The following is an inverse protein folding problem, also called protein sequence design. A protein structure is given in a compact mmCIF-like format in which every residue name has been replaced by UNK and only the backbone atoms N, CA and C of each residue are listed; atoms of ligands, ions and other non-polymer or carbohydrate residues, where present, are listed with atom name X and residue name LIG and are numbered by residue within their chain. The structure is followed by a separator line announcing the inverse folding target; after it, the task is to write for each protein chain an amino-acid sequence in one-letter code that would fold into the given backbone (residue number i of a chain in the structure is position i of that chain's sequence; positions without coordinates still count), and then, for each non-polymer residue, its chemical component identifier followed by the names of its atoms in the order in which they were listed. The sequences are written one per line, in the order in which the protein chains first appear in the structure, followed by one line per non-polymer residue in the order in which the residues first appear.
data_IF_959682832168
#
_entry.id   IF_959682832168
#
_cell.length_a   1.000
_cell.length_b   1.000
_cell.length_c   1.000
_cell.angle_alpha   90.00
_cell.angle_beta   90.00
_cell.angle_gamma   90.00
#
_symmetry.space_group_name_H-M   'P 1'
#
loop_
_entity.id
_entity.type
_entity.pdbx_description
1 polymer ?
#
# COMPACT_ATOMS: atom_id res chain seq x y z
N UNK A 1 7.27 -5.40 -10.53
CA UNK A 1 5.61 -4.99 -10.08
C UNK A 1 5.57 -3.75 -9.66
N UNK A 2 4.47 -3.39 -9.67
CA UNK A 2 4.09 -1.99 -8.58
C UNK A 2 3.31 -3.11 -7.29
N UNK A 3 3.47 -1.86 -6.39
CA UNK A 3 2.92 -2.36 -4.84
C UNK A 3 1.86 -2.09 -4.88
N UNK A 4 1.52 -0.92 -5.46
CA UNK A 4 -0.06 -0.36 -5.91
C UNK A 4 -0.82 -1.61 -6.49
N UNK A 5 -0.53 -2.47 -7.68
CA UNK A 5 -0.90 -3.87 -8.15
C UNK A 5 -1.14 -4.84 -7.63
N UNK A 6 0.29 -4.65 -6.64
CA UNK A 6 -0.14 -6.05 -5.47
C UNK A 6 -1.19 -5.77 -4.89
N UNK A 7 -1.40 -4.55 -3.84
CA UNK A 7 -2.02 -4.16 -2.64
C UNK A 7 -3.49 -4.41 -3.22
N UNK A 8 -3.84 -3.78 -4.23
CA UNK A 8 -4.95 -4.03 -5.32
C UNK A 8 -5.68 -5.42 -5.62
N UNK A 9 -4.57 -6.10 -5.69
CA UNK A 9 -5.03 -7.54 -5.75
C UNK A 9 -5.34 -8.39 -4.63
N UNK A 10 -4.50 -8.06 -3.78
CA UNK A 10 -4.41 -8.55 -2.21
C UNK A 10 -5.85 -8.34 -1.37
N UNK A 11 -6.28 -6.97 -1.49
CA UNK A 11 -7.38 -6.53 -0.80
C UNK A 11 -8.52 -7.22 -1.72
N UNK A 12 -8.55 -7.77 -3.33
CA UNK A 12 -9.66 -7.91 -4.01
C UNK A 12 -9.89 -6.70 -4.90
N UNK A 13 -9.25 -5.69 -5.32
CA UNK A 13 -10.36 -4.62 -5.98
C UNK A 13 -10.56 -5.02 -7.62
N UNK A 14 -11.52 -5.10 -7.37
CA UNK A 14 -12.42 -5.42 -8.98
C UNK A 14 -11.77 -5.30 -10.09
N UNK A 15 -11.58 -4.18 -10.14
CA UNK A 15 -10.63 -3.92 -11.64
C UNK A 15 -9.20 -4.53 -12.09
N UNK A 16 -8.64 -5.22 -10.99
CA UNK A 16 -7.71 -5.95 -11.15
C UNK A 16 -7.77 -7.58 -11.34
N UNK A 17 -6.74 -8.47 -11.92
CA UNK A 17 -6.80 -9.58 -12.33
C UNK A 17 -6.47 -10.40 -10.79
N UNK A 18 -7.45 -11.41 -10.89
CA UNK A 18 -7.70 -11.99 -10.13
C UNK A 18 -6.74 -13.16 -9.54
N UNK A 19 -5.69 -13.47 -10.26
CA UNK A 19 -4.15 -14.04 -10.36
C UNK A 19 -3.37 -12.97 -10.42
N UNK A 20 -2.40 -13.91 -9.26
CA UNK A 20 -1.08 -12.79 -9.38
C UNK A 20 0.49 -13.85 -9.43
N UNK A 21 1.22 -14.05 -10.15
CA UNK A 21 2.27 -14.39 -10.24
C UNK A 21 3.51 -14.74 -8.84
N UNK A 22 2.88 -15.43 -8.33
CA UNK A 22 3.60 -15.70 -7.42
C UNK A 22 4.32 -17.46 -6.72
N UNK A 23 5.50 -16.96 -8.02
CA UNK A 23 5.94 -18.40 -8.02
C UNK A 23 7.71 -18.12 -7.43
N UNK A 24 8.14 -17.09 -7.24
CA UNK A 24 9.17 -16.58 -6.48
C UNK A 24 9.39 -17.56 -4.91
N UNK A 25 10.74 -17.47 -4.48
CA UNK A 25 11.45 -18.24 -3.57
C UNK A 25 12.07 -16.37 -2.74
N UNK A 26 12.93 -16.08 -3.51
CA UNK A 26 13.59 -15.19 -2.68
C UNK A 26 13.03 -13.38 -3.33
N UNK A 27 12.23 -12.21 -2.60
CA UNK A 27 11.70 -11.25 -3.34
C UNK A 27 12.46 -10.12 -2.87
N UNK A 28 12.90 -9.26 -3.52
CA UNK A 28 12.81 -7.73 -3.38
C UNK A 28 12.09 -7.26 -3.29
N UNK A 29 11.73 -5.94 -2.45
CA UNK A 29 10.62 -5.05 -2.39
C UNK A 29 11.47 -3.83 -2.00
N UNK A 30 11.52 -2.43 -2.77
CA UNK A 30 12.11 -1.36 -2.42
C UNK A 30 10.87 -0.26 -1.83
N UNK A 31 11.47 -0.04 -0.97
CA UNK A 31 11.14 1.30 0.04
C UNK A 31 10.88 0.56 1.42
N UNK A 32 10.92 2.46 1.79
CA UNK A 32 10.49 1.80 3.68
C UNK A 32 9.56 2.87 4.21
N UNK A 33 8.97 2.87 3.27
CA UNK A 33 7.15 3.31 3.84
C UNK A 33 6.18 1.55 4.22
N UNK A 34 4.96 2.71 4.85
CA UNK A 34 4.09 1.02 5.40
C UNK A 34 3.60 0.54 4.40
N UNK A 35 3.78 0.73 2.94
CA UNK A 35 2.91 0.31 1.81
C UNK A 35 4.01 -0.94 1.34
N UNK A 36 5.67 -0.42 1.47
CA UNK A 36 6.28 -1.52 1.57
C UNK A 36 6.50 -3.21 2.73
N UNK A 37 6.30 -2.19 4.31
CA UNK A 37 6.01 -3.06 5.10
C UNK A 37 4.68 -4.14 4.94
N UNK A 38 3.81 -3.56 4.44
CA UNK A 38 2.47 -3.99 3.96
C UNK A 38 2.84 -5.69 2.80
N UNK A 39 3.44 -5.25 1.65
CA UNK A 39 3.54 -6.01 0.78
C UNK A 39 4.36 -7.18 1.26
N UNK A 40 5.79 -6.23 2.43
CA UNK A 40 6.89 -7.68 2.46
C UNK A 40 5.80 -8.58 3.75
N UNK A 41 5.17 -7.64 4.57
CA UNK A 41 4.30 -8.78 5.50
C UNK A 41 3.21 -9.55 5.10
N UNK A 42 2.60 -9.24 3.90
CA UNK A 42 1.66 -10.39 3.12
C UNK A 42 2.70 -11.37 2.60
N UNK A 43 3.86 -10.72 2.21
CA UNK A 43 4.74 -11.81 1.26
C UNK A 43 5.59 -12.98 2.19
N UNK A 44 5.78 -12.43 3.09
CA UNK A 44 6.50 -12.78 4.38
C UNK A 44 5.55 -14.01 5.29
N UNK A 45 4.42 -13.57 5.57
CA UNK A 45 3.60 -14.41 6.63
C UNK A 45 2.84 -15.21 5.76
N UNK A 46 2.49 -16.70 6.67
CA UNK A 46 2.28 -18.06 6.16
C UNK A 46 0.52 -17.34 5.80
N UNK A 47 0.05 -18.02 5.01
CA UNK A 47 -0.87 -17.51 4.22
C UNK A 47 -2.33 -17.81 5.49
N UNK A 48 -2.75 -18.97 6.51
CA UNK A 48 -3.08 -19.28 7.45
C UNK A 48 -3.40 -18.40 8.39
N UNK A 49 -2.43 -17.56 9.06
CA UNK A 49 -2.13 -15.95 9.52
C UNK A 49 -3.01 -15.00 9.51
N UNK A 50 -3.40 -15.22 8.00
CA UNK A 50 -3.94 -13.86 7.39
C UNK A 50 -5.39 -14.36 7.65
N UNK A 51 -5.94 -15.86 7.67
CA UNK A 51 -7.37 -15.99 7.67
C UNK A 51 -8.14 -14.99 8.80
N UNK A 52 -7.56 -14.72 9.63
CA UNK A 52 -8.12 -13.90 11.00
C UNK A 52 -8.92 -12.48 10.41
N UNK A 53 -8.08 -12.33 8.65
CA UNK A 53 -8.70 -10.75 8.57
C UNK A 53 -9.68 -11.09 7.00
N UNK A 54 -10.08 -9.98 6.71
CA UNK A 54 -11.00 -10.38 5.47
C UNK A 54 -10.04 -10.61 3.80
N UNK A 55 -9.09 -11.47 4.35
CA UNK A 55 -8.22 -11.77 2.88
C UNK A 55 -9.19 -12.50 1.89
N UNK A 56 -9.22 -11.94 0.78
CA UNK A 56 -10.12 -12.64 -0.58
C UNK A 56 -9.65 -14.44 -0.31
N UNK A 57 -10.67 -14.99 -0.82
CA UNK A 57 -10.02 -16.63 -0.94
C UNK A 57 -9.05 -16.67 -2.21
N UNK A 58 -9.60 -16.04 -3.01
CA UNK A 58 -8.55 -16.45 -4.60
C UNK A 58 -7.10 -16.19 -4.18
N UNK A 59 -7.08 -14.83 -2.78
CA UNK A 59 -5.53 -14.76 -2.72
C UNK A 59 -5.09 -15.30 -1.66
N UNK A 60 -5.50 -15.98 -0.58
CA UNK A 60 -5.42 -16.92 0.12
C UNK A 60 -4.87 -18.45 -0.30
N UNK A 61 -5.44 -18.95 -1.35
CA UNK A 61 -5.19 -20.01 -1.85
C UNK A 61 -3.40 -19.42 -2.71
N UNK A 62 -3.43 -18.85 -3.25
CA UNK A 62 -2.32 -18.51 -3.92
C UNK A 62 -1.18 -18.25 -3.20
N UNK A 63 -1.28 -17.23 -1.50
CA UNK A 63 -0.12 -17.53 -0.77
C UNK A 63 -0.28 -18.69 0.06
N UNK A 64 -0.94 -19.31 0.40
CA UNK A 64 -1.12 -20.59 0.84
C UNK A 64 0.11 -21.32 0.07
N UNK A 65 -0.07 -21.51 -1.29
CA UNK A 65 0.67 -22.94 -2.77
C UNK A 65 2.27 -21.48 -2.56
N UNK A 66 2.72 -20.61 -2.00
CA UNK A 66 3.82 -19.65 -2.03
C UNK A 66 5.18 -20.54 -1.68
N UNK A 67 6.06 -20.20 -2.97
CA UNK A 67 7.69 -20.94 -3.26
C UNK A 67 8.21 -20.18 -1.79
N UNK A 68 7.91 -18.74 -1.36
CA UNK A 68 8.50 -17.33 -0.68
C UNK A 68 9.56 -17.82 0.62
N UNK A 69 10.61 -18.47 0.86
CA UNK A 69 11.19 -17.91 2.12
C UNK A 69 11.80 -17.27 2.29
N UNK A 70 11.99 -16.05 1.35
CA UNK A 70 13.57 -14.70 1.72
C UNK A 70 12.21 -13.37 1.15
N UNK A 71 12.40 -12.56 1.67
CA UNK A 71 11.90 -10.63 1.43
C UNK A 71 12.54 -10.04 1.40
N UNK A 72 13.15 -9.57 0.87
CA UNK A 72 14.12 -8.73 1.30
C UNK A 72 13.62 -7.12 1.08
N UNK A 73 13.76 -6.04 2.23
CA UNK A 73 13.47 -4.59 2.22
C UNK A 73 14.55 -3.70 2.31
N UNK A 74 14.66 -3.38 0.82
CA UNK A 74 15.48 -1.96 0.55
C UNK A 74 15.44 -0.63 0.88
N UNK A 75 16.21 0.12 1.71
CA UNK A 75 16.12 1.40 2.07
C UNK A 75 17.59 1.98 1.14
N UNK A 76 17.14 3.28 0.19
CA UNK A 76 17.92 4.13 0.12
C UNK A 76 19.03 4.89 1.25
N UNK A 77 18.25 5.00 2.73
CA UNK A 77 19.08 5.55 3.66
C UNK A 77 18.94 4.80 4.35
N UNK A 78 19.14 5.37 5.42
CA UNK A 78 19.11 4.80 7.17
C UNK A 78 18.25 4.46 7.75
N UNK A 79 18.44 3.48 9.39
CA UNK A 79 17.50 3.31 9.57
C UNK A 79 16.49 4.43 10.48
N UNK A 80 17.20 5.71 10.73
CA UNK A 80 16.61 6.55 11.23
C UNK A 80 15.48 7.55 10.10
N UNK A 81 15.56 7.37 8.98
CA UNK A 81 15.04 8.06 8.04
C UNK A 81 14.09 6.54 7.23
N UNK A 82 13.57 6.06 7.60
CA UNK A 82 12.23 4.62 7.60
C UNK A 82 11.35 5.68 7.75
N UNK A 83 10.05 5.73 6.83
CA UNK A 83 8.53 6.30 6.86
C UNK A 83 7.47 5.41 7.54
N UNK A 84 8.03 4.07 7.59
CA UNK A 84 6.80 3.41 8.52
C UNK A 84 7.05 3.60 9.95
N UNK A 85 5.91 2.89 10.71
CA UNK A 85 5.69 3.43 11.99
C UNK A 85 6.01 2.57 13.55
N UNK A 86 6.41 2.56 14.58
CA UNK A 86 6.92 1.66 15.33
C UNK A 86 6.43 0.74 15.44
N UNK A 87 5.12 0.71 15.11
CA UNK A 87 3.60 -0.26 15.65
C UNK A 87 3.33 -1.34 15.00
N UNK A 88 3.74 -0.92 13.18
CA UNK A 88 3.57 -1.77 12.05
C UNK A 88 4.98 -2.43 12.01
N UNK A 89 6.34 -2.06 12.06
CA UNK A 89 7.15 -2.74 12.32
C UNK A 89 7.10 -3.79 13.69
N UNK A 90 6.73 -3.57 14.81
CA UNK A 90 6.44 -4.89 16.08
C UNK A 90 5.67 -5.47 15.61
N UNK A 91 4.74 -5.27 14.75
CA UNK A 91 3.62 -6.55 14.14
C UNK A 91 4.08 -7.49 13.54
N UNK A 92 5.47 -7.22 12.67
CA UNK A 92 6.65 -7.84 11.84
C UNK A 92 7.08 -9.37 13.47
N UNK A 93 7.22 -8.45 13.82
CA UNK A 93 8.14 -9.32 15.19
C UNK A 93 7.42 -10.28 15.87
N UNK A 94 6.13 -10.32 15.47
CA UNK A 94 5.14 -11.22 16.28
C UNK A 94 4.50 -12.66 15.12
N UNK A 95 5.06 -12.31 14.04
CA UNK A 95 4.56 -13.07 13.20
C UNK A 95 5.40 -14.93 13.35
N UNK A 96 4.07 -15.61 12.93
CA UNK A 96 4.50 -17.16 13.05
C UNK A 96 5.54 -17.55 12.31
N UNK A 97 6.69 -18.25 12.69
CA UNK A 97 7.24 -18.82 11.53
C UNK A 97 7.81 -17.78 10.70
N UNK A 98 8.32 -16.84 11.03
CA UNK A 98 9.16 -15.65 10.28
C UNK A 98 10.19 -15.01 10.92
N UNK A 99 11.48 -15.33 10.86
CA UNK A 99 12.36 -14.58 11.57
C UNK A 99 12.60 -13.00 10.67
N UNK A 100 13.39 -11.77 11.59
CA UNK A 100 13.86 -10.98 10.98
C UNK A 100 15.33 -10.70 11.07
N UNK A 101 15.76 -10.30 9.67
CA UNK A 101 17.24 -10.24 9.85
C UNK A 101 17.57 -8.91 9.56
N UNK A 102 18.25 -8.54 10.16
CA UNK A 102 18.76 -7.35 9.94
C UNK A 102 20.91 -6.83 10.16
N UNK A 103 21.40 -6.36 9.11
CA UNK A 103 22.82 -6.28 9.02
C UNK A 103 23.60 -4.65 9.56
N UNK A 104 24.31 -5.60 10.77
CA UNK A 104 25.22 -4.06 11.25
C UNK A 104 25.52 -3.23 10.46
N UNK A 105 25.87 -3.84 9.55
CA UNK A 105 26.75 -2.27 8.49
C UNK A 105 25.73 -1.94 7.87
N UNK A 106 24.60 -1.97 8.08
CA UNK A 106 23.89 -0.76 7.85
C UNK A 106 23.34 0.22 8.38
N UNK A 107 23.61 0.38 9.99
CA UNK A 107 23.29 1.19 11.02
C UNK A 107 24.44 2.24 11.06
N UNK A 108 24.73 3.05 10.31
CA UNK A 108 25.09 4.00 10.25
C UNK A 108 23.75 5.41 10.69
N UNK A 109 24.45 6.24 11.67
CA UNK A 109 23.73 7.24 12.01
C UNK A 109 24.60 8.94 11.90
N UNK A 110 24.73 9.48 11.05
CA UNK A 110 24.46 11.39 11.05
C UNK A 110 24.00 11.64 11.70
N UNK A 111 24.60 13.38 11.79
CA UNK A 111 24.10 14.88 12.88
C UNK A 111 22.70 14.88 12.22
N UNK A 112 22.08 14.80 11.48
CA UNK A 112 20.50 14.49 10.98
C UNK A 112 19.79 13.68 11.70
N UNK A 113 20.27 12.56 11.81
CA UNK A 113 19.77 11.09 11.89
C UNK A 113 19.65 11.26 13.81
N UNK A 114 20.29 11.78 14.69
CA UNK A 114 20.83 12.36 15.57
C UNK A 114 20.07 13.12 16.54
N UNK A 115 19.82 14.15 15.29
CA UNK A 115 18.63 15.24 15.80
C UNK A 115 17.87 14.53 15.88
N UNK A 116 17.13 14.03 14.47
CA UNK A 116 15.78 13.69 14.63
C UNK A 116 15.34 12.57 15.65
N UNK A 117 16.21 11.69 16.19
CA UNK A 117 16.18 10.54 17.12
C UNK A 117 16.00 11.20 18.71
N UNK A 118 16.58 12.70 19.06
CA UNK A 118 16.75 13.66 19.83
C UNK A 118 15.23 13.85 19.96
N UNK A 119 14.73 14.75 18.71
CA UNK A 119 13.52 15.55 18.67
C UNK A 119 12.01 14.77 18.28
N UNK A 120 11.92 13.78 18.22
CA UNK A 120 11.08 12.82 17.39
C UNK A 120 10.80 11.54 17.92
N UNK A 121 9.98 11.49 19.36
CA UNK A 121 9.32 10.20 19.91
C UNK A 121 9.61 9.10 18.74
N UNK A 122 8.99 8.78 17.72
CA UNK A 122 8.51 8.01 16.76
C UNK A 122 10.25 7.47 16.54
N UNK A 123 10.93 8.50 15.71
CA UNK A 123 12.21 7.93 14.82
C UNK A 123 12.81 7.17 16.26
N UNK A 124 12.61 7.76 17.55
CA UNK A 124 13.75 7.36 18.77
C UNK A 124 13.24 5.58 18.92
N UNK A 125 12.30 5.97 19.13
CA UNK A 125 11.74 4.05 19.55
C UNK A 125 11.99 3.65 18.60
N UNK A 126 11.77 3.80 16.94
CA UNK A 126 12.13 2.89 15.97
C UNK A 126 13.53 2.47 15.98
N UNK A 127 14.39 3.58 16.03
CA UNK A 127 15.83 2.63 16.31
C UNK A 127 16.02 2.21 17.33
N UNK A 128 15.63 2.21 18.31
CA UNK A 128 15.85 1.95 19.53
C UNK A 128 15.01 0.83 19.20
N UNK A 129 14.31 0.22 18.66
CA UNK A 129 13.33 -1.04 18.77
C UNK A 129 14.63 -1.94 17.25
N UNK A 130 14.95 -1.27 16.57
CA UNK A 130 15.68 -1.91 15.25
C UNK A 130 17.24 -2.46 15.84
N UNK A 131 17.80 -1.33 16.96
CA UNK A 131 19.16 -1.20 17.52
C UNK A 131 19.05 -2.86 18.31
N UNK A 132 17.77 -2.72 19.26
CA UNK A 132 17.59 -4.10 20.33
C UNK A 132 17.41 -5.46 19.49
N UNK A 133 16.99 -5.41 18.44
CA UNK A 133 16.78 -6.91 17.45
C UNK A 133 18.47 -7.22 17.03
N UNK A 134 18.89 -6.25 16.70
CA UNK A 134 20.32 -6.40 16.36
C UNK A 134 21.08 -7.40 17.30
N UNK A 135 20.61 -6.41 18.70
CA UNK A 135 22.01 -7.05 19.68
C UNK A 135 21.30 -8.37 20.34
N UNK A 136 20.12 -8.60 19.69
CA UNK A 136 19.35 -9.99 20.22
C UNK A 136 19.73 -10.81 19.13
N UNK A 137 19.74 -10.64 17.57
CA UNK A 137 20.04 -11.58 16.75
C UNK A 137 21.12 -12.42 17.03
N UNK A 138 21.33 -13.98 16.60
CA UNK A 138 22.49 -14.21 16.60
C UNK A 138 23.14 -14.47 15.69
N UNK A 139 24.56 -14.36 15.97
CA UNK A 139 26.07 -14.25 15.28
C UNK A 139 25.80 -14.94 13.99
N UNK A 140 25.40 -16.24 14.01
CA UNK A 140 25.14 -17.15 13.05
C UNK A 140 23.59 -16.99 12.33
N UNK A 141 23.49 -16.15 11.38
CA UNK A 141 22.13 -16.41 11.12
C UNK A 141 21.65 -17.92 10.36
N UNK A 142 22.08 -18.84 10.23
CA UNK A 142 21.59 -19.96 10.14
C UNK A 142 21.48 -20.73 11.54
N UNK A 143 21.50 -19.79 12.84
CA UNK A 143 21.06 -20.33 13.86
C UNK A 143 19.53 -20.21 13.96
N UNK A 144 18.80 -19.34 12.73
CA UNK A 144 17.45 -18.88 12.66
C UNK A 144 16.52 -20.20 12.22
N UNK A 145 15.35 -20.69 12.95
CA UNK A 145 14.85 -21.80 12.18
C UNK A 145 13.29 -21.57 11.69
N UNK A 146 13.06 -20.32 11.38
CA UNK A 146 12.09 -20.17 10.58
C UNK A 146 11.97 -20.09 9.68
N UNK A 147 11.05 -21.10 8.91
CA UNK A 147 10.91 -21.16 7.56
C UNK A 147 11.07 -20.06 6.58
N UNK A 148 10.52 -18.63 6.91
CA UNK A 148 10.83 -17.62 6.40
C UNK A 148 11.43 -16.64 7.05
N UNK A 149 11.99 -15.58 6.23
CA UNK A 149 12.85 -14.63 6.72
C UNK A 149 12.58 -13.44 5.93
N UNK A 150 12.67 -12.44 6.61
CA UNK A 150 12.23 -11.30 6.43
C UNK A 150 13.66 -10.34 6.50
N UNK A 151 14.26 -9.87 5.19
CA UNK A 151 15.15 -9.03 5.76
C UNK A 151 15.17 -7.85 5.72
N UNK A 152 15.57 -6.69 6.43
CA UNK A 152 15.66 -4.93 6.45
C UNK A 152 16.88 -4.43 5.97
N UNK A 153 17.19 -4.42 4.71
CA UNK A 153 18.33 -3.26 4.13
C UNK A 153 18.43 -2.11 4.22
N UNK A 154 19.11 -1.24 4.56
CA UNK A 154 19.41 0.19 4.50
C UNK A 154 20.56 0.53 3.76
N UNK A 155 21.01 1.68 3.49
CA UNK A 155 21.64 2.28 2.91
C UNK A 155 21.87 1.33 0.97
N UNK A 156 20.83 0.86 0.52
CA UNK A 156 20.97 0.65 -0.93
C UNK A 156 20.23 1.74 -1.84
N UNK A 157 20.76 1.93 -2.79
CA UNK A 157 20.31 2.59 -4.28
C UNK A 157 20.28 1.82 -5.37
N UNK A 158 18.72 0.89 -5.80
CA UNK A 158 19.12 0.16 -6.99
C UNK A 158 19.20 0.62 -8.07
N UNK A 159 20.17 -0.18 -9.16
CA UNK A 159 20.81 0.04 -10.14
C UNK A 159 20.30 -0.26 -11.53
N UNK A 160 20.13 -1.42 -11.35
CA UNK A 160 20.09 -2.76 -12.32
C UNK A 160 18.71 -4.12 -11.82
N UNK A 161 18.01 -4.29 -12.47
CA UNK A 161 17.42 -5.47 -12.25
C UNK A 161 17.48 -6.04 -13.83
N UNK A 162 18.52 -7.36 -13.55
CA UNK A 162 19.07 -8.20 -14.71
C UNK A 162 18.41 -9.95 -14.63
N UNK A 163 18.46 -10.38 -15.62
CA UNK A 163 18.11 -11.93 -15.70
C UNK A 163 19.53 -12.99 -16.05
N UNK A 164 19.44 -13.84 -16.00
CA UNK A 164 20.40 -14.70 -16.11
C UNK A 164 20.43 -15.85 -17.51
N UNK A 165 20.95 -16.42 -17.70
CA UNK A 165 21.02 -17.39 -19.43
C UNK A 165 20.03 -18.52 -18.59
N UNK A 166 20.22 -18.64 -17.48
CA UNK A 166 19.25 -19.88 -17.00
C UNK A 166 17.76 -19.70 -17.33
N UNK A 167 17.13 -18.32 -17.31
CA UNK A 167 15.77 -18.12 -16.87
C UNK A 167 16.08 -16.37 -18.05
N UNK A 168 16.21 -16.23 -19.03
CA UNK A 168 16.43 -15.02 -20.23
C UNK A 168 15.35 -14.54 -19.65
N UNK A 169 14.67 -12.98 -19.63
CA UNK A 169 13.84 -12.45 -19.57
C UNK A 169 12.86 -12.40 -17.97
N UNK A 170 13.23 -13.23 -17.03
CA UNK A 170 12.85 -13.30 -16.09
C UNK A 170 13.83 -12.43 -15.06
N UNK A 171 12.97 -12.21 -14.07
CA UNK A 171 14.33 -11.18 -13.20
C UNK A 171 14.88 -12.94 -12.28
N UNK A 172 15.85 -12.64 -12.41
CA UNK A 172 17.53 -13.24 -11.47
C UNK A 172 18.24 -12.74 -10.45
N UNK A 173 18.15 -11.63 -10.51
CA UNK A 173 18.32 -10.54 -9.61
C UNK A 173 18.41 -8.91 -9.71
N UNK A 174 19.12 -8.30 -8.12
CA UNK A 174 18.66 -7.07 -8.27
C UNK A 174 20.46 -6.69 -8.10
N UNK A 175 20.81 -5.27 -8.34
CA UNK A 175 22.25 -4.68 -8.60
C UNK A 175 21.83 -3.28 -7.59
N UNK A 176 22.55 -3.21 -6.57
CA UNK A 176 22.56 -1.76 -5.59
C UNK A 176 23.52 -1.56 -5.81
N UNK A 177 23.54 0.07 -5.61
CA UNK A 177 24.94 0.73 -5.12
C UNK A 177 24.65 1.15 -3.68
N UNK A 178 25.84 0.78 -2.82
CA UNK A 178 25.70 1.40 -1.83
C UNK A 178 26.07 2.80 -1.46
N UNK A 179 25.18 3.01 -0.67
CA UNK A 179 24.90 4.36 -0.47
C UNK A 179 25.29 5.00 1.41
N UNK A 180 26.07 5.95 1.52
CA UNK A 180 26.18 6.63 2.72
C UNK A 180 25.65 7.99 2.63
N UNK A 181 25.36 8.10 4.57
CA UNK A 181 24.09 9.62 4.83
C UNK A 181 25.55 10.51 4.22
N UNK A 182 25.28 11.76 4.25
CA UNK A 182 25.45 13.44 3.67
C UNK A 182 25.61 14.32 4.99
N UNK A 183 25.08 13.63 6.05
CA UNK A 183 25.26 14.70 7.39
C UNK A 183 23.69 15.48 7.09
N UNK A 184 23.22 15.31 6.27
CA UNK A 184 22.07 15.98 5.75
C UNK A 184 20.83 14.92 6.50
N UNK A 185 21.05 14.23 6.98
CA UNK A 185 19.89 12.58 6.55
C UNK A 185 19.12 12.65 5.24
N UNK A 186 20.02 12.79 4.01
CA UNK A 186 19.78 12.13 2.81
C UNK A 186 21.55 11.19 2.38
N UNK A 187 21.29 10.81 1.53
CA UNK A 187 22.49 9.93 1.07
C UNK A 187 22.58 9.86 -0.53
N UNK A 188 24.14 9.79 -0.64
CA UNK A 188 24.99 9.80 -1.33
C UNK A 188 25.50 8.23 -1.91
N UNK A 189 25.96 8.18 -3.32
CA UNK A 189 26.30 6.77 -3.22
C UNK A 189 27.71 6.36 -3.35
N UNK A 190 28.25 5.54 -2.79
CA UNK A 190 29.54 4.86 -2.81
C UNK A 190 30.47 4.96 -3.77
N UNK A 191 29.63 4.32 -4.81
CA UNK A 191 30.04 3.75 -6.17
C UNK A 191 30.34 2.15 -5.47
N UNK A 192 30.37 1.66 -4.40
CA UNK A 192 30.69 -0.06 -4.40
C UNK A 192 29.46 -0.50 -4.69
N UNK A 193 29.13 -1.55 -5.69
CA UNK A 193 27.92 -2.38 -5.88
C UNK A 193 27.85 -3.62 -5.64
N UNK A 194 27.00 -4.13 -4.83
CA UNK A 194 26.11 -5.72 -4.27
C UNK A 194 25.12 -5.91 -4.85
N UNK A 195 24.58 -7.19 -5.35
CA UNK A 195 24.24 -7.78 -5.96
C UNK A 195 23.15 -8.79 -5.07
N UNK A 196 22.13 -9.05 -5.08
CA UNK A 196 21.33 -10.29 -4.44
C UNK A 196 20.37 -11.03 -5.53
N UNK A 197 20.98 -12.26 -5.29
CA UNK A 197 19.80 -13.20 -5.94
C UNK A 197 18.35 -12.68 -5.50
N UNK A 198 17.32 -12.58 -6.73
CA UNK A 198 16.02 -12.86 -6.24
C UNK A 198 15.04 -12.88 -7.61
N UNK A 199 13.94 -14.01 -7.41
CA UNK A 199 12.72 -13.69 -8.82
C UNK A 199 12.03 -12.91 -9.00
N UNK A 200 11.47 -12.06 -7.73
CA UNK A 200 10.37 -10.97 -7.89
C UNK A 200 10.85 -9.81 -7.34
N UNK A 201 10.82 -8.29 -8.42
CA UNK A 201 10.85 -7.07 -7.65
C UNK A 201 9.85 -6.16 -7.32
N UNK A 202 9.65 -5.81 -6.15
CA UNK A 202 8.37 -4.80 -6.11
C UNK A 202 8.68 -3.82 -5.60
N UNK A 203 8.07 -2.36 -6.29
CA UNK A 203 8.86 -0.89 -6.32
C UNK A 203 7.56 -0.48 -5.48
N UNK A 204 7.74 -0.15 -4.14
CA UNK A 204 7.24 0.62 -3.27
C UNK A 204 7.58 2.08 -2.41
N UNK A 205 8.01 2.46 -3.81
CA UNK A 205 8.22 3.70 -3.56
C UNK A 205 7.57 5.42 -4.16
N UNK A 206 5.50 4.76 -4.17
CA UNK A 206 4.73 6.23 -3.69
C UNK A 206 3.84 5.09 -4.48
N UNK A 207 2.73 6.25 -4.78
CA UNK A 207 1.81 6.17 -5.68
C UNK A 207 1.65 7.48 -6.67
N UNK A 208 1.07 7.10 -7.53
CA UNK A 208 1.06 8.31 -8.19
C UNK A 208 -0.18 9.04 -9.00
N UNK A 209 -1.00 10.05 -8.89
CA UNK A 209 -2.63 10.27 -9.39
C UNK A 209 -2.09 9.81 -10.89
N UNK A 210 -3.63 9.53 -11.63
CA UNK A 210 -3.88 10.03 -13.01
C UNK A 210 -4.55 10.85 -13.59
N UNK A 211 -4.52 11.58 -14.74
CA UNK A 211 -5.39 12.54 -15.32
C UNK A 211 -6.51 12.06 -15.49
N UNK A 212 -7.86 13.01 -15.49
CA UNK A 212 -9.05 12.96 -15.79
C UNK A 212 -9.62 13.88 -16.83
N UNK A 213 -9.83 13.45 -18.05
CA UNK A 213 -10.55 14.29 -19.02
C UNK A 213 -10.88 15.98 -18.63
N UNK A 214 -10.80 16.72 -19.17
CA UNK A 214 -11.61 18.02 -19.01
C UNK A 214 -10.77 18.38 -17.60
N UNK A 215 -9.69 18.07 -17.26
CA UNK A 215 -9.27 18.82 -15.68
C UNK A 215 -7.76 18.22 -15.59
N UNK A 216 -7.48 20.28 -15.44
CA UNK A 216 -5.33 19.74 -15.61
C UNK A 216 -5.19 18.95 -14.71
N UNK A 217 -3.72 18.63 -15.23
CA UNK A 217 -3.25 17.69 -14.19
C UNK A 217 -1.66 18.01 -14.34
N UNK A 218 -0.96 17.97 -13.54
CA UNK A 218 0.60 18.26 -12.90
C UNK A 218 1.51 17.08 -13.12
N UNK A 219 1.79 16.74 -14.45
CA UNK A 219 2.42 15.23 -14.33
C UNK A 219 3.64 14.65 -13.86
N UNK A 220 4.11 16.13 -13.20
CA UNK A 220 5.56 15.65 -12.66
C UNK A 220 5.08 15.43 -11.33
N UNK A 221 4.22 16.06 -10.91
CA UNK A 221 3.60 15.90 -9.56
C UNK A 221 2.86 15.23 -8.97
N UNK A 222 2.27 14.09 -9.92
CA UNK A 222 1.00 14.06 -10.17
C UNK A 222 -0.53 13.89 -9.16
N UNK A 223 -0.67 15.19 -9.78
CA UNK A 223 -1.79 16.00 -8.86
C UNK A 223 -2.78 16.81 -9.71
N UNK A 224 -3.39 17.21 -9.57
CA UNK A 224 -4.62 18.46 -9.94
C UNK A 224 -4.17 19.30 -9.73
N UNK A 225 -3.52 20.77 -10.46
CA UNK A 225 -3.67 21.69 -10.03
C UNK A 225 -4.39 22.35 -9.32
N UNK A 226 -4.09 22.98 -7.83
CA UNK A 226 -4.95 23.74 -7.16
C UNK A 226 -4.24 24.60 -6.26
N UNK A 227 -4.81 25.47 -5.69
CA UNK A 227 -4.51 26.50 -4.58
C UNK A 227 -5.62 26.64 -3.55
N UNK A 228 -5.18 26.22 -2.34
CA UNK A 228 -6.29 25.40 -1.01
C UNK A 228 -7.56 24.63 -1.60
N UNK A 229 -7.16 23.58 -2.56
CA UNK A 229 -8.22 22.64 -3.08
C UNK A 229 -9.09 23.16 -4.46
N UNK A 230 -9.20 24.57 -4.42
CA UNK A 230 -9.52 25.06 -5.74
C UNK A 230 -9.20 24.57 -6.69
N UNK A 231 -9.63 24.05 -8.15
CA UNK A 231 -8.93 23.56 -9.27
C UNK A 231 -8.49 24.72 -9.96
N UNK A 232 -7.16 24.82 -10.47
CA UNK A 232 -6.57 25.63 -11.46
C UNK A 232 -6.70 25.64 -12.90
N UNK A 233 -6.55 26.17 -13.91
CA UNK A 233 -6.98 25.78 -15.30
C UNK A 233 -5.04 25.94 -16.12
N UNK A 234 -5.18 25.67 -17.10
CA UNK A 234 -3.76 26.26 -17.62
C UNK A 234 -3.38 27.50 -17.76
N UNK A 235 -3.97 28.21 -17.59
CA UNK A 235 -3.68 29.72 -17.28
C UNK A 235 -3.32 30.47 -15.91
N UNK A 236 -3.81 29.33 -15.35
CA UNK A 236 -3.73 29.44 -13.68
C UNK A 236 -4.78 30.51 -13.03
N UNK A 237 -6.14 30.25 -13.68
CA UNK A 237 -7.25 30.86 -13.21
C UNK A 237 -8.06 29.96 -12.32
N UNK A 238 -8.94 30.15 -11.55
CA UNK A 238 -9.83 29.35 -10.95
C UNK A 238 -10.59 28.42 -12.01
N UNK A 239 -10.93 27.36 -12.11
CA UNK A 239 -12.21 26.43 -12.73
C UNK A 239 -13.44 26.52 -11.55
N UNK A 240 -14.33 27.18 -11.83
CA UNK A 240 -15.56 27.52 -11.29
C UNK A 240 -16.41 26.22 -10.74
N UNK A 241 -16.40 25.53 -9.59
CA UNK A 241 -17.67 24.86 -9.02
C UNK A 241 -16.50 23.52 -9.02
N UNK A 242 -15.08 23.41 -9.46
CA UNK A 242 -14.54 22.57 -9.36
C UNK A 242 -13.40 22.53 -8.49
N UNK A 243 -13.16 21.29 -7.42
CA UNK A 243 -12.10 21.16 -6.08
C UNK A 243 -11.92 20.07 -5.98
N UNK A 244 -10.41 20.03 -5.13
CA UNK A 244 -10.27 18.86 -5.54
C UNK A 244 -9.71 18.58 -3.51
N UNK A 245 -9.55 17.18 -3.05
CA UNK A 245 -8.89 17.25 -1.98
C UNK A 245 -8.25 15.54 -1.83
N UNK A 246 -7.11 15.42 -0.67
CA UNK A 246 -6.73 14.19 -0.29
C UNK A 246 -5.42 14.18 -1.21
N UNK A 247 -5.00 12.99 -1.78
CA UNK A 247 -4.36 12.71 -2.13
C UNK A 247 -3.60 13.34 -3.62
N UNK A 248 -4.87 13.44 -4.31
CA UNK A 248 -5.25 14.01 -5.62
C UNK A 248 -4.89 15.36 -5.62
N UNK A 249 -4.93 16.44 -4.74
CA UNK A 249 -4.78 17.89 -4.30
C UNK A 249 -3.31 17.27 -3.73
N UNK A 250 -2.84 16.95 -3.11
CA UNK A 250 -1.04 16.84 -2.44
C UNK A 250 -0.49 16.29 -2.45
N UNK A 251 -0.65 14.67 -3.55
CA UNK A 251 0.09 14.19 -3.50
C UNK A 251 0.03 12.82 -2.59
N UNK A 252 0.66 11.76 -2.92
CA UNK A 252 0.18 10.14 -2.09
C UNK A 252 0.96 10.49 -0.51
N UNK A 253 1.00 11.55 0.08
CA UNK A 253 1.63 11.55 1.03
C UNK A 253 0.97 11.78 2.51
N UNK A 254 0.96 10.74 3.81
CA UNK A 254 0.59 11.32 4.67
C UNK A 254 -0.94 9.92 5.68
N UNK A 255 -1.04 9.93 6.56
CA UNK A 255 -1.93 8.82 6.96
C UNK A 255 -3.83 9.62 6.52
N UNK A 256 -4.28 8.64 7.11
CA UNK A 256 -6.09 9.18 6.98
C UNK A 256 -6.48 10.27 7.34
N UNK A 257 -5.36 10.27 9.15
CA UNK A 257 -6.05 11.59 9.35
C UNK A 257 -5.37 13.15 9.22
N UNK A 258 -5.03 13.00 7.98
CA UNK A 258 -3.99 14.31 7.61
C UNK A 258 -4.72 14.49 6.27
N UNK A 259 -5.62 13.80 5.52
CA UNK A 259 -6.36 13.85 4.48
C UNK A 259 -7.71 14.53 4.94
N UNK A 260 -8.37 14.19 6.25
CA UNK A 260 -9.28 15.13 7.29
C UNK A 260 -9.18 16.20 7.01
N UNK A 261 -8.05 17.30 7.76
CA UNK A 261 -7.50 18.07 7.49
C UNK A 261 -7.67 18.72 6.40
N UNK A 262 -6.93 18.58 5.66
CA UNK A 262 -6.73 18.95 3.79
C UNK A 262 -8.42 19.12 3.12
N UNK A 263 -9.46 17.80 3.63
CA UNK A 263 -10.66 18.11 2.85
C UNK A 263 -11.23 19.94 3.71
N UNK A 264 -11.21 19.70 5.17
CA UNK A 264 -11.80 21.23 5.80
C UNK A 264 -11.58 22.67 5.04
N UNK A 265 -9.94 22.56 4.67
CA UNK A 265 -9.78 23.33 4.08
C UNK A 265 -10.06 23.92 2.76
N UNK A 266 -10.17 22.63 1.97
CA UNK A 266 -11.21 22.47 0.56
C UNK A 266 -12.62 23.23 0.93
N UNK A 267 -13.28 22.66 1.50
CA UNK A 267 -14.80 22.72 2.04
C UNK A 267 -14.74 24.18 2.66
N UNK A 268 -13.74 24.94 3.42
CA UNK A 268 -13.79 26.04 4.03
C UNK A 268 -14.14 27.21 2.68
N UNK A 269 -13.25 26.94 1.58
CA UNK A 269 -12.93 27.45 0.06
C UNK A 269 -14.29 27.09 -0.75
N UNK A 270 -15.11 26.10 -0.92
CA UNK A 270 -16.56 25.75 -1.29
C UNK A 270 -17.30 26.57 -0.75
N UNK A 271 -17.04 26.80 0.72
CA UNK A 271 -18.30 27.59 1.63
C UNK A 271 -18.46 29.04 1.29
N UNK A 272 -17.35 29.59 1.93
CA UNK A 272 -16.66 30.78 1.04
C UNK A 272 -17.29 31.33 0.00
N UNK A 273 -17.58 30.13 -1.52
CA UNK A 273 -17.65 30.48 -2.81
C UNK A 273 -19.23 30.55 -3.51
N UNK A 274 -19.70 29.79 -2.23
CA UNK A 274 -21.36 29.46 -2.70
C UNK A 274 -22.24 30.10 -3.13
N UNK A 275 -22.08 31.44 -3.20
CA UNK A 275 -22.75 32.18 -3.37
C UNK A 275 -22.59 32.43 -4.62
N UNK A 276 -21.68 32.43 -5.58
CA UNK A 276 -20.80 32.69 -6.60
C UNK A 276 -21.00 31.19 -7.88
N UNK A 277 -21.09 30.12 -7.20
CA UNK A 277 -21.11 29.02 -7.61
C UNK A 277 -21.81 29.19 -9.13
N UNK A 278 -20.87 28.67 -9.80
CA UNK A 278 -22.30 28.38 -11.07
C UNK A 278 -23.45 26.92 -10.83
N UNK A 279 -24.63 27.93 -11.42
CA UNK A 279 -25.85 27.29 -11.39
C UNK A 279 -25.88 25.76 -11.57
N UNK A 280 -26.16 24.47 -11.33
CA UNK A 280 -26.17 23.65 -12.21
C UNK A 280 -27.82 23.74 -13.42
N UNK A 281 -26.70 23.15 -14.35
CA UNK A 281 -28.17 23.07 -15.47
C UNK A 281 -29.27 21.98 -15.38
N UNK A 282 -29.60 21.39 -14.79
CA UNK A 282 -30.09 19.77 -14.41
C UNK A 282 -29.97 20.30 -12.78
N UNK A 283 -30.82 20.80 -12.05
CA UNK A 283 -30.74 20.87 -10.65
C UNK A 283 -31.65 19.88 -10.22
N UNK A 284 -32.27 18.74 -10.54
CA UNK A 284 -33.04 18.00 -9.84
C UNK A 284 -32.09 16.95 -9.01
N UNK A 285 -32.75 16.41 -8.08
CA UNK A 285 -32.20 15.71 -7.09
C UNK A 285 -31.41 14.09 -7.77
N UNK A 286 -32.85 13.26 -8.97
CA UNK A 286 -32.41 12.67 -9.39
C UNK A 286 -31.92 12.27 -10.62
N UNK A 287 -31.23 13.81 -11.15
CA UNK A 287 -30.72 14.26 -12.38
C UNK A 287 -29.71 13.10 -12.84
N UNK A 288 -28.39 12.78 -12.04
CA UNK A 288 -27.64 12.25 -12.07
C UNK A 288 -28.14 10.54 -12.59
N UNK A 289 -28.95 10.12 -11.35
CA UNK A 289 -29.53 8.47 -11.30
C UNK A 289 -30.22 8.59 -12.54
N UNK A 290 -30.81 9.40 -13.10
CA UNK A 290 -31.83 9.17 -14.55
C UNK A 290 -30.96 9.28 -15.65
N UNK A 291 -29.55 9.96 -15.69
CA UNK A 291 -27.99 9.96 -16.48
C UNK A 291 -27.95 8.60 -16.97
N UNK A 292 -27.55 7.98 -15.40
CA UNK A 292 -26.71 6.78 -15.19
C UNK A 292 -27.64 5.83 -16.31
N UNK A 293 -28.52 5.68 -15.51
CA UNK A 293 -29.94 4.94 -16.47
C UNK A 293 -30.51 5.04 -17.54
N UNK A 294 -30.62 6.18 -18.25
CA UNK A 294 -30.40 6.42 -19.56
C UNK A 294 -29.28 6.03 -20.29
N UNK A 295 -28.16 5.97 -19.14
CA UNK A 295 -26.46 5.35 -20.29
C UNK A 295 -26.46 3.86 -20.14
N UNK A 296 -27.25 2.94 -19.25
CA UNK A 296 -27.31 1.73 -19.05
C UNK A 296 -26.16 1.23 -18.18
N UNK A 297 -25.72 2.70 -17.55
CA UNK A 297 -24.49 2.09 -15.94
C UNK A 297 -24.77 1.76 -15.07
N UNK A 298 -24.32 0.16 -14.88
CA UNK A 298 -24.18 -0.29 -13.22
C UNK A 298 -23.93 0.57 -12.27
N UNK A 299 -24.74 1.15 -11.48
CA UNK A 299 -24.04 1.56 -10.04
C UNK A 299 -25.08 0.36 -8.86
N UNK A 300 -24.35 1.05 -7.80
CA UNK A 300 -24.79 0.62 -6.45
C UNK A 300 -25.23 2.05 -5.79
N UNK A 301 -26.22 1.97 -4.53
CA UNK A 301 -26.60 3.04 -3.66
C UNK A 301 -26.16 2.31 -2.75
N UNK A 302 -26.34 3.44 -1.59
CA UNK A 302 -25.92 3.28 0.00
C UNK A 302 -26.83 1.55 0.25
N UNK A 303 -28.07 1.76 0.11
CA UNK A 303 -28.72 0.83 0.36
C UNK A 303 -28.15 -1.06 -0.01
N UNK A 304 -27.96 -0.55 -1.45
CA UNK A 304 -27.22 -1.43 -2.23
C UNK A 304 -25.77 -2.05 -1.82
N UNK A 305 -24.89 -1.09 -1.03
CA UNK A 305 -24.07 -1.14 -0.41
C UNK A 305 -23.88 -2.29 0.38
N UNK A 306 -24.88 -1.90 1.30
CA UNK A 306 -25.24 -2.46 2.43
C UNK A 306 -25.48 -4.19 2.88
N UNK A 307 -26.44 -4.15 1.86
CA UNK A 307 -27.11 -5.54 0.84
C UNK A 307 -25.83 -6.32 0.86
N UNK A 308 -24.57 -6.08 0.18
CA UNK A 308 -23.50 -6.55 -0.55
C UNK A 308 -22.62 -7.15 0.92
N UNK A 309 -22.74 -5.99 1.82
CA UNK A 309 -22.01 -5.98 3.40
C UNK A 309 -22.45 -6.84 3.66
N UNK A 310 -24.31 -7.14 4.03
CA UNK A 310 -24.36 -8.25 4.38
C UNK A 310 -24.33 -9.50 3.93
N UNK A 311 -24.07 -9.67 2.88
CA UNK A 311 -24.02 -10.63 1.58
C UNK A 311 -22.70 -11.34 1.73
N UNK A 312 -21.82 -10.98 2.34
CA UNK A 312 -20.07 -10.97 2.71
C UNK A 312 -20.37 -11.69 3.82
N UNK A 313 -20.73 -10.88 5.01
CA UNK A 313 -20.75 -11.24 6.56
C UNK A 313 -21.57 -12.64 6.27
N UNK A 314 -22.88 -12.59 5.35
CA UNK A 314 -23.49 -13.91 5.51
C UNK A 314 -22.67 -15.21 5.33
N UNK A 315 -22.00 -14.88 3.69
CA UNK A 315 -20.61 -16.05 3.30
C UNK A 315 -20.06 -16.34 4.54
N UNK A 316 -19.67 -15.65 5.33
CA UNK A 316 -18.43 -15.72 6.33
C UNK A 316 -19.21 -16.50 7.74
N UNK A 317 -20.16 -16.26 8.18
CA UNK A 317 -21.02 -17.06 9.03
C UNK A 317 -21.31 -18.58 8.39
N UNK A 318 -21.56 -18.57 6.75
CA UNK A 318 -21.68 -20.03 6.91
C UNK A 318 -20.23 -20.72 6.28
N UNK A 319 -19.18 -19.85 6.37
CA UNK A 319 -17.98 -20.64 5.78
C UNK A 319 -17.55 -21.73 6.75
N UNK A 320 -16.68 -23.03 6.89
CA UNK A 320 -16.22 -23.95 7.87
C UNK A 320 -15.01 -22.91 8.55
N UNK A 321 -15.09 -22.74 10.08
CA UNK A 321 -14.14 -22.18 10.59
C UNK A 321 -12.82 -22.72 9.99
N UNK A 322 -12.28 -21.41 9.95
CA UNK A 322 -10.64 -21.44 8.95
C UNK A 322 -9.30 -21.63 10.17
N UNK A 323 -8.86 -22.55 9.87
CA UNK A 323 -7.39 -23.21 10.22
C UNK A 323 -6.15 -22.11 10.17
N UNK A 324 -6.44 -21.43 11.84
CA UNK A 324 -4.64 -20.68 11.48
C UNK A 324 -3.79 -21.27 13.19
N UNK A 325 -3.14 -21.05 12.81
CA UNK A 325 -1.76 -21.45 13.69
C UNK A 325 -2.03 -21.37 15.28
N UNK A 326 -3.30 -20.63 15.56
CA UNK A 326 -3.24 -20.57 17.03
C UNK A 326 -5.33 -21.51 17.09
N UNK A 327 -5.95 -21.80 16.39
CA UNK A 327 -6.48 -22.59 16.23
C UNK A 327 -7.74 -22.54 14.99
N UNK A 328 -8.39 -23.24 14.90
CA UNK A 328 -9.97 -22.62 13.95
C UNK A 328 -10.42 -21.20 14.49
N UNK A 329 -10.93 -20.32 14.03
CA UNK A 329 -11.77 -19.22 14.01
C UNK A 329 -12.87 -19.26 13.07
N UNK A 330 -13.90 -18.37 13.45
CA UNK A 330 -15.05 -18.12 12.32
C UNK A 330 -14.67 -17.39 11.47
N UNK A 331 -14.89 -16.74 10.60
CA UNK A 331 -14.89 -15.92 9.08
C UNK A 331 -16.14 -15.01 9.64
N UNK A 332 -15.25 -13.72 9.98
CA UNK A 332 -16.06 -12.30 9.71
C UNK A 332 -16.61 -12.27 8.83
N UNK A 333 -16.23 -12.42 7.80
CA UNK A 333 -16.79 -11.73 6.48
C UNK A 333 -15.71 -13.07 5.08
N UNK A 334 -16.22 -13.27 3.75
CA UNK A 334 -15.98 -13.63 3.27
C UNK A 334 -16.06 -12.66 1.52
N UNK A 335 -14.87 -11.73 0.72
CA UNK A 335 -14.85 -10.91 0.27
C UNK A 335 -15.46 -11.49 -1.15
N UNK A 336 -16.65 -11.04 -1.92
CA UNK A 336 -16.95 -10.80 -3.15
C UNK A 336 -15.82 -10.04 -4.11
N UNK A 337 -15.03 -10.40 -5.08
CA UNK A 337 -14.23 -9.56 -5.31
C UNK A 337 -14.57 -9.31 -6.99
N UNK A 338 -15.78 -9.94 -7.67
CA UNK A 338 -15.94 -9.44 -8.73
C UNK A 338 -17.13 -8.10 -9.17
N UNK A 339 -16.57 -6.95 -9.60
CA UNK A 339 -17.53 -6.26 -9.67
C UNK A 339 -19.21 -6.51 -10.70
N UNK A 340 -19.03 -7.48 -11.42
CA UNK A 340 -20.72 -7.87 -11.70
C UNK A 340 -21.39 -8.42 -10.85
N UNK A 341 -20.87 -9.37 -9.91
CA UNK A 341 -21.24 -10.06 -8.42
C UNK A 341 -21.72 -8.64 -7.72
N UNK A 342 -20.92 -8.05 -7.53
CA UNK A 342 -21.01 -6.78 -6.55
C UNK A 342 -22.38 -6.42 -6.82
N UNK A 343 -22.25 -5.70 -8.05
CA UNK A 343 -23.14 -4.97 -7.97
C UNK A 343 -24.41 -5.71 -8.50
N UNK A 344 -24.53 -6.47 -8.87
CA UNK A 344 -25.78 -7.48 -8.85
C UNK A 344 -26.24 -7.98 -7.60
N UNK A 345 -25.29 -8.02 -6.74
CA UNK A 345 -26.07 -8.45 -5.02
C UNK A 345 -26.82 -7.02 -4.62
N UNK A 346 -25.99 -6.19 -4.93
CA UNK A 346 -26.61 -5.00 -4.56
C UNK A 346 -27.46 -4.56 -4.96
N UNK A 347 -27.71 -4.59 -6.86
CA UNK A 347 -28.89 -3.86 -6.83
C UNK A 347 -30.37 -5.13 -6.42
N UNK A 348 -29.77 -6.35 -6.45
CA UNK A 348 -31.08 -7.21 -5.91
C UNK A 348 -31.27 -6.45 -4.48
N UNK A 349 -30.52 -6.28 -4.05
CA UNK A 349 -30.49 -6.09 -2.29
C UNK A 349 -31.43 -4.50 -2.25
N UNK A 350 -31.30 -3.59 -2.95
CA UNK A 350 -31.97 -2.35 -3.05
C UNK A 350 -33.06 -2.55 -3.84
N UNK A 351 -33.29 -3.63 -4.63
CA UNK A 351 -34.75 -3.43 -4.68
C UNK A 351 -35.94 -4.14 -3.82
N UNK A 352 -35.11 -5.29 -2.92
CA UNK A 352 -35.72 -5.64 -1.81
C UNK A 352 -36.13 -4.76 -1.01
N UNK A 353 -35.21 -3.92 -0.39
CA UNK A 353 -35.39 -2.78 0.06
C UNK A 353 -36.45 -1.61 0.47
N UNK A 354 -36.49 -1.62 -1.00
CA UNK A 354 -37.31 -0.39 -1.74
C UNK A 354 -39.12 -1.17 -2.08
N UNK A 355 -39.04 -2.25 -1.75
CA UNK A 355 -40.87 -2.89 -1.56
C UNK A 355 -41.16 -3.35 -0.66
#
# INVERSE_FOLDING_TARGET
FGAADFVSWNDGHPDVPREWPLDAKEIAVIGNGNVALDVARVLSKHADELLVTEIPDNVYRILKESPVTDVHVFGRRGPAQVKFTPLELRELSHSHDVDIVLYPEDFEFDEASDREIQSNNQVKTMVGTLTNWIAEQPEELSELTASRRLHLHFLHNPVEIFDSAETPGKVAGIRFERTELDGTGNARGTGETVEYPVQAVYRAIGYFGSALPDVEFDHRRGVVPNDGGRVLDADGAFVPGVYTTGWIKRGPVGLIGHTKGDALETIGHLLDAREDLPLAAEPAEDAVVALLEGRNVAYTTWEGWLALDEHEKSLGAAAEPAPTHKGPIARERVKVVSRDEMVAISNEGAAVAAG
#
